data_IF_891997426147
#
_entry.id   IF_891997426147
#
_cell.length_a   1.000
_cell.length_b   1.000
_cell.length_c   1.000
_cell.angle_alpha   90.00
_cell.angle_beta   90.00
_cell.angle_gamma   90.00
#
_symmetry.space_group_name_H-M   'P 1'
#
loop_
_entity.id
_entity.type
_entity.pdbx_description
1 polymer ?
#
# COMPACT_ATOMS: atom_id res chain seq x y z
N UNK A 1 -3.38 -10.03 -15.62
CA UNK A 1 -2.51 -8.92 -14.19
C UNK A 1 -3.20 -7.83 -14.42
N UNK A 2 -3.46 -6.91 -12.66
CA UNK A 2 -4.02 -5.88 -12.59
C UNK A 2 -3.21 -5.07 -12.77
N UNK A 3 -3.07 -3.43 -12.79
CA UNK A 3 -1.91 -2.29 -13.00
C UNK A 3 -1.20 -1.89 -11.64
N UNK A 4 -0.06 -1.89 -11.94
CA UNK A 4 0.56 -1.17 -10.63
C UNK A 4 -0.39 -0.32 -9.63
N UNK A 5 -0.86 1.07 -10.56
CA UNK A 5 -1.43 1.51 -9.57
C UNK A 5 -2.54 1.01 -8.96
N UNK A 6 -3.40 -0.05 -9.66
CA UNK A 6 -4.30 -0.57 -8.70
C UNK A 6 -3.95 -1.21 -7.40
N UNK A 7 -2.71 -2.24 -7.76
CA UNK A 7 -2.26 -2.72 -6.46
C UNK A 7 -1.54 -2.18 -5.58
N UNK A 8 -0.58 -1.10 -5.87
CA UNK A 8 -0.89 0.47 -4.88
C UNK A 8 -1.92 0.68 -4.29
N UNK A 9 -2.89 1.10 -4.39
CA UNK A 9 -4.27 1.55 -4.15
C UNK A 9 -4.74 0.66 -3.70
N UNK A 10 -5.26 -0.78 -3.74
CA UNK A 10 -6.13 -1.33 -3.20
C UNK A 10 -6.04 -1.72 -1.86
N UNK A 11 -4.44 -1.73 -0.75
CA UNK A 11 -4.91 -2.10 0.66
C UNK A 11 -5.58 -0.72 1.43
N UNK A 12 -5.13 0.27 0.99
CA UNK A 12 -5.84 1.73 1.20
C UNK A 12 -7.11 1.77 1.10
N UNK A 13 -7.59 0.83 -0.36
CA UNK A 13 -9.22 0.66 -0.38
C UNK A 13 -10.13 -0.22 0.85
N UNK A 14 -9.20 -1.66 0.89
CA UNK A 14 -9.46 -2.08 2.15
C UNK A 14 -9.87 -1.69 3.58
N UNK A 15 -8.42 -0.51 3.72
CA UNK A 15 -8.94 -0.12 5.23
C UNK A 15 -9.59 1.00 5.21
N UNK A 16 -10.11 1.65 4.30
CA UNK A 16 -11.07 2.55 4.40
C UNK A 16 -12.77 1.58 4.77
N UNK A 17 -12.59 0.58 3.76
CA UNK A 17 -14.10 -0.22 3.73
C UNK A 17 -14.15 -0.94 5.59
N UNK A 18 -12.86 -1.36 6.26
CA UNK A 18 -12.56 -1.67 7.20
C UNK A 18 -13.06 -0.57 8.21
N UNK A 19 -12.68 0.80 8.26
CA UNK A 19 -12.74 1.58 9.03
C UNK A 19 -14.22 2.36 9.02
N UNK A 20 -14.88 1.85 8.27
CA UNK A 20 -16.22 2.33 8.23
C UNK A 20 -16.81 1.70 8.79
N UNK A 21 -16.56 0.01 9.43
CA UNK A 21 -16.84 -0.78 10.56
C UNK A 21 -16.84 -0.24 11.63
N UNK A 22 -15.53 0.01 12.04
CA UNK A 22 -14.56 0.03 13.05
C UNK A 22 -15.24 1.37 13.52
N UNK A 23 -15.65 2.54 12.97
CA UNK A 23 -16.06 3.80 13.36
C UNK A 23 -17.11 3.59 13.76
N UNK A 24 -18.34 2.36 13.66
CA UNK A 24 -19.81 1.82 13.98
C UNK A 24 -19.65 1.32 15.09
N UNK A 25 -18.42 0.89 15.68
CA UNK A 25 -18.26 0.49 17.12
C UNK A 25 -17.80 -1.17 16.71
N UNK A 26 -17.75 -1.38 15.44
CA UNK A 26 -18.25 -2.79 14.97
C UNK A 26 -16.45 -3.69 15.03
N UNK A 27 -15.80 -4.67 15.33
CA UNK A 27 -14.99 -5.35 15.46
C UNK A 27 -14.63 -5.60 13.96
N UNK A 28 -13.58 -5.58 13.64
CA UNK A 28 -13.09 -5.33 11.80
C UNK A 28 -11.84 -6.69 12.27
N UNK A 29 -11.44 -6.72 10.94
CA UNK A 29 -10.32 -7.68 10.32
C UNK A 29 -10.41 -7.45 9.01
N UNK A 30 -8.78 -6.79 8.45
CA UNK A 30 -8.31 -6.91 7.41
C UNK A 30 -7.02 -7.41 7.09
N UNK A 31 -7.12 -8.55 6.24
CA UNK A 31 -5.75 -8.89 5.56
C UNK A 31 -5.33 -8.46 4.38
N UNK A 32 -4.04 -8.68 4.22
CA UNK A 32 -3.47 -7.96 2.87
C UNK A 32 -2.84 -8.99 2.87
N UNK A 33 -2.83 -9.79 1.61
CA UNK A 33 -1.98 -10.85 1.02
C UNK A 33 -1.72 -10.13 -1.01
N UNK A 34 -0.28 -9.58 -0.93
CA UNK A 34 0.78 -8.94 -0.25
C UNK A 34 1.13 -7.87 0.35
N UNK A 35 1.38 -7.23 1.12
CA UNK A 35 2.34 -6.33 0.99
C UNK A 35 3.66 -5.98 0.24
N UNK A 36 4.72 -7.10 0.42
CA UNK A 36 5.75 -7.06 -0.98
C UNK A 36 5.26 -6.76 -1.92
N UNK A 37 4.41 -7.42 -2.82
CA UNK A 37 3.91 -7.10 -4.10
C UNK A 37 3.56 -5.60 -4.26
N UNK A 38 2.66 -4.62 -2.92
CA UNK A 38 2.05 -3.46 -2.97
C UNK A 38 3.62 -2.81 -3.10
N UNK A 39 4.67 -3.21 -2.21
CA UNK A 39 5.80 -1.91 -2.50
C UNK A 39 6.55 -2.36 -3.91
N UNK A 40 6.65 -3.28 -4.79
CA UNK A 40 7.10 -3.86 -5.71
C UNK A 40 5.62 -3.08 -6.78
N UNK A 41 4.47 -2.83 -6.88
CA UNK A 41 4.14 -1.71 -7.78
C UNK A 41 4.21 -0.24 -7.18
N UNK A 42 4.70 -0.22 -6.12
CA UNK A 42 4.84 1.50 -5.41
C UNK A 42 6.44 1.55 -6.34
N UNK A 43 7.46 0.52 -6.41
CA UNK A 43 8.47 1.11 -7.07
C UNK A 43 8.16 0.93 -8.10
N UNK A 44 7.52 0.11 -9.00
CA UNK A 44 7.79 0.18 -10.59
C UNK A 44 6.80 1.97 -10.87
N UNK A 45 5.75 2.05 -9.88
CA UNK A 45 5.69 3.56 -10.52
C UNK A 45 6.81 4.78 -9.83
N UNK A 46 7.44 4.16 -9.23
CA UNK A 46 8.42 6.11 -8.65
C UNK A 46 9.76 5.73 -9.19
N UNK A 47 10.10 4.61 -10.00
CA UNK A 47 11.20 4.68 -11.20
C UNK A 47 10.17 4.80 -12.57
N UNK A 48 9.35 4.58 -13.06
CA UNK A 48 8.68 5.50 -13.77
C UNK A 48 8.75 6.77 -13.89
N UNK A 49 8.39 7.12 -13.03
CA UNK A 49 8.37 8.45 -12.21
C UNK A 49 9.54 9.39 -11.97
N UNK A 50 10.67 8.51 -12.28
CA UNK A 50 12.13 9.16 -12.40
C UNK A 50 12.47 9.35 -10.92
N UNK A 51 12.03 8.90 -9.47
CA UNK A 51 11.86 9.00 -8.27
C UNK A 51 13.60 8.90 -7.88
N UNK A 52 14.16 9.34 -6.88
CA UNK A 52 15.66 9.09 -6.74
C UNK A 52 15.37 7.43 -6.17
N UNK A 53 15.96 6.23 -6.61
CA UNK A 53 16.07 5.31 -5.73
C UNK A 53 16.75 4.77 -4.81
N UNK A 54 16.79 3.81 -3.69
CA UNK A 54 17.67 3.89 -2.59
C UNK A 54 17.61 1.87 -2.76
N UNK A 55 17.59 1.94 -1.44
CA UNK A 55 18.04 -0.03 -1.40
C UNK A 55 17.14 -0.60 -1.81
N UNK A 56 17.15 -1.84 -2.56
CA UNK A 56 16.63 -2.63 -3.44
C UNK A 56 15.57 -2.22 -4.52
N UNK A 57 16.39 -0.59 -5.20
CA UNK A 57 15.79 0.17 -5.96
C UNK A 57 14.25 1.06 -5.31
N UNK A 58 13.98 0.69 -4.36
CA UNK A 58 12.56 1.02 -3.83
C UNK A 58 13.02 2.92 -3.69
N UNK A 59 11.64 3.18 -3.71
CA UNK A 59 11.80 4.82 -3.26
C UNK A 59 12.01 5.25 -1.94
N UNK A 60 12.62 6.16 -1.41
CA UNK A 60 12.86 6.80 0.16
C UNK A 60 11.82 6.25 1.17
N UNK A 61 10.24 6.78 -0.03
CA UNK A 61 9.45 6.59 1.23
C UNK A 61 8.47 5.41 1.13
N UNK A 62 9.22 4.41 1.02
CA UNK A 62 8.22 3.13 0.85
C UNK A 62 8.19 2.79 2.36
N UNK A 63 9.01 2.92 3.22
CA UNK A 63 8.57 2.62 5.15
C UNK A 63 7.54 3.74 5.24
N UNK A 64 6.99 4.86 4.87
CA UNK A 64 6.15 5.77 5.11
C UNK A 64 4.47 5.13 4.22
N UNK A 65 5.04 4.26 3.32
CA UNK A 65 3.72 3.82 2.76
C UNK A 65 2.96 2.39 3.59
N UNK A 66 3.94 1.70 3.81
CA UNK A 66 3.06 0.59 5.08
C UNK A 66 2.95 1.34 6.50
N UNK A 67 3.63 2.23 6.89
CA UNK A 67 3.49 2.47 8.25
C UNK A 67 1.96 3.39 7.92
N UNK A 68 2.00 4.44 7.22
CA UNK A 68 0.68 4.82 7.12
C UNK A 68 -0.92 3.98 6.90
N UNK A 69 -0.53 2.58 6.47
CA UNK A 69 -1.69 2.19 5.74
C UNK A 69 -2.17 1.18 7.51
N UNK A 70 -1.05 0.48 8.36
CA UNK A 70 -1.12 0.00 9.66
C UNK A 70 -0.91 0.81 10.69
N UNK A 71 -1.15 1.74 10.96
CA UNK A 71 -1.37 2.76 12.18
C UNK A 71 -2.78 3.35 11.60
#
# INVERSE_FOLDING_TARGET
DSPATLQYLAPYAGAALAEYFMYRERHTLIIYDDLSKQAQAYRQMSLLLRRPPGREAYPGDVFYLHSRLLE
#
